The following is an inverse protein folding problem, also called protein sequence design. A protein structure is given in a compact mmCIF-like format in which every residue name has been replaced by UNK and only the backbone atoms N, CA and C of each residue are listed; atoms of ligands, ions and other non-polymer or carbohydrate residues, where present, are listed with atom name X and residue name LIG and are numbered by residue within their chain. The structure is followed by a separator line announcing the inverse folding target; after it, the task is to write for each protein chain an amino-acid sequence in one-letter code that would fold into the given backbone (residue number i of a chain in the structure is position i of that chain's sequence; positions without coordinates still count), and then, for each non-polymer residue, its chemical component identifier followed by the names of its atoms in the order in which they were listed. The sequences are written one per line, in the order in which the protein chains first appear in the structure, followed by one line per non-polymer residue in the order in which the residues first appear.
data_IF_693052342038
#
_entry.id   IF_693052342038
#
_cell.length_a   1.000
_cell.length_b   1.000
_cell.length_c   1.000
_cell.angle_alpha   90.00
_cell.angle_beta   90.00
_cell.angle_gamma   90.00
#
_symmetry.space_group_name_H-M   'P 1'
#
loop_
_entity.id
_entity.type
_entity.pdbx_description
1 polymer ?
#
# COMPACT_ATOMS: atom_id res chain seq x y z
N UNK A 1 -22.45 14.06 -1.38
CA UNK A 1 -21.71 14.76 -2.16
C UNK A 1 -20.90 14.67 -3.24
N UNK A 2 -21.68 15.16 -4.63
CA UNK A 2 -21.11 15.05 -6.09
C UNK A 2 -19.93 15.77 -6.29
N UNK A 3 -18.72 15.82 -5.98
CA UNK A 3 -17.78 16.76 -5.98
C UNK A 3 -17.46 16.37 -7.85
N UNK A 4 -18.25 17.40 -8.83
CA UNK A 4 -18.02 17.32 -9.96
C UNK A 4 -16.88 18.57 -9.87
N UNK A 5 -15.62 18.19 -11.04
CA UNK A 5 -14.71 19.25 -11.96
C UNK A 5 -15.59 19.49 -12.83
N UNK A 6 -16.10 20.41 -12.45
CA UNK A 6 -16.95 21.29 -13.83
C UNK A 6 -15.89 22.32 -14.39
N UNK A 7 -15.65 21.98 -15.73
CA UNK A 7 -14.61 23.36 -16.58
C UNK A 7 -15.90 24.19 -16.30
N UNK A 8 -15.92 25.36 -16.02
CA UNK A 8 -16.47 26.63 -16.56
C UNK A 8 -16.69 27.35 -17.59
N UNK A 9 -17.41 27.49 -18.16
CA UNK A 9 -17.74 28.37 -19.56
C UNK A 9 -17.10 29.60 -18.92
N UNK A 10 -15.93 30.27 -20.14
CA UNK A 10 -15.07 31.63 -19.73
C UNK A 10 -16.45 32.94 -20.73
N UNK A 11 -16.70 34.06 -19.48
CA UNK A 11 -17.00 34.91 -19.88
C UNK A 11 -16.75 36.07 -18.89
N UNK A 12 -15.85 36.58 -19.11
CA UNK A 12 -15.98 38.00 -18.55
C UNK A 12 -13.99 38.47 -18.58
N UNK A 13 -13.87 39.81 -18.79
CA UNK A 13 -12.67 39.89 -19.31
C UNK A 13 -12.25 40.95 -18.49
N UNK A 14 -11.10 40.29 -17.70
CA UNK A 14 -10.53 41.40 -16.68
C UNK A 14 -8.95 41.45 -17.22
N UNK A 15 -8.35 41.82 -17.24
CA UNK A 15 -6.76 42.58 -17.23
C UNK A 15 -6.52 42.26 -16.13
N UNK A 16 -5.05 41.52 -15.88
CA UNK A 16 -3.68 41.81 -15.17
C UNK A 16 -3.34 42.06 -13.55
N UNK A 17 -3.30 40.61 -12.81
CA UNK A 17 -1.67 40.87 -12.19
C UNK A 17 -1.59 39.59 -12.05
N UNK A 18 -0.52 38.75 -12.65
CA UNK A 18 0.51 37.98 -11.89
C UNK A 18 -0.45 36.68 -10.78
N UNK A 19 -1.39 36.08 -11.54
CA UNK A 19 -1.41 34.19 -11.05
C UNK A 19 -0.36 33.64 -11.60
N UNK A 20 0.93 33.25 -11.17
CA UNK A 20 1.79 32.37 -11.74
C UNK A 20 0.93 31.19 -11.56
N UNK A 21 -0.46 30.68 -12.52
CA UNK A 21 -0.10 29.38 -12.64
C UNK A 21 0.58 28.81 -12.81
N UNK A 22 0.79 28.15 -11.98
CA UNK A 22 2.01 26.83 -11.91
C UNK A 22 0.82 25.94 -12.47
N UNK A 23 1.00 25.58 -14.08
CA UNK A 23 0.54 24.45 -14.98
C UNK A 23 1.01 23.39 -14.67
N UNK A 24 1.49 22.65 -13.05
CA UNK A 24 1.48 21.08 -13.28
C UNK A 24 0.85 20.78 -13.86
N UNK A 25 1.11 20.00 -14.99
CA UNK A 25 0.48 19.43 -16.24
C UNK A 25 -0.14 17.91 -15.39
N UNK A 26 -1.39 18.16 -15.58
CA UNK A 26 -2.34 17.41 -14.84
C UNK A 26 -1.56 15.67 -15.31
N UNK A 27 -1.75 15.15 -13.97
CA UNK A 27 -1.23 13.42 -14.33
C UNK A 27 -2.25 12.79 -15.20
N UNK A 28 -1.29 12.26 -16.58
CA UNK A 28 -2.36 11.99 -17.74
C UNK A 28 -3.28 10.38 -17.07
N UNK A 29 -2.87 10.04 -15.78
CA UNK A 29 -4.23 9.28 -15.33
C UNK A 29 -5.80 9.97 -14.82
N UNK A 30 -5.17 10.99 -14.30
CA UNK A 30 -6.21 11.47 -13.35
C UNK A 30 -7.60 11.71 -14.66
N UNK A 31 -7.31 11.75 -15.58
CA UNK A 31 -8.68 12.02 -16.41
C UNK A 31 -8.90 10.63 -16.59
N UNK A 32 -8.52 9.80 -16.40
CA UNK A 32 -9.02 8.36 -16.30
C UNK A 32 -9.50 7.40 -15.06
N UNK A 33 -9.69 7.84 -14.67
CA UNK A 33 -10.38 7.24 -13.25
C UNK A 33 -11.51 8.43 -12.23
N UNK A 34 -11.89 7.85 -12.12
CA UNK A 34 -13.26 8.67 -11.12
C UNK A 34 -13.37 7.87 -9.45
N UNK A 35 -12.96 8.49 -8.80
CA UNK A 35 -12.85 7.83 -7.11
C UNK A 35 -14.39 8.55 -6.44
N UNK A 36 -15.44 7.90 -6.10
CA UNK A 36 -16.61 8.28 -5.61
C UNK A 36 -16.49 8.27 -4.01
N UNK A 37 -16.30 8.88 -3.27
CA UNK A 37 -16.74 8.18 -1.99
C UNK A 37 -18.46 8.20 -1.01
N UNK A 38 -18.63 7.01 -0.56
CA UNK A 38 -19.78 7.12 0.07
C UNK A 38 -19.91 7.47 1.38
N UNK A 39 -21.06 7.11 2.38
CA UNK A 39 -21.16 7.16 3.60
C UNK A 39 -19.67 6.58 4.63
N UNK A 40 -19.19 7.33 5.55
CA UNK A 40 -18.31 6.58 6.09
C UNK A 40 -17.24 6.38 5.52
N UNK A 41 -17.29 7.36 4.22
CA UNK A 41 -15.66 7.53 2.99
C UNK A 41 -14.95 6.57 2.80
N UNK A 42 -16.14 5.57 2.11
CA UNK A 42 -15.60 4.35 1.33
C UNK A 42 -15.54 4.78 0.12
N UNK A 43 -14.02 4.54 -0.66
CA UNK A 43 -13.93 5.16 -1.90
C UNK A 43 -14.61 3.84 -2.70
N UNK A 44 -15.33 3.78 -3.73
CA UNK A 44 -15.40 3.35 -5.02
C UNK A 44 -15.06 3.72 -6.18
N UNK A 45 -14.18 3.35 -6.84
CA UNK A 45 -13.54 3.75 -7.95
C UNK A 45 -13.59 3.02 -9.11
N UNK A 46 -13.87 3.83 -10.36
CA UNK A 46 -13.88 3.38 -11.71
C UNK A 46 -12.98 3.85 -12.81
N UNK A 47 -12.33 2.96 -13.47
CA UNK A 47 -11.26 3.51 -13.95
C UNK A 47 -11.51 2.50 -15.93
N UNK A 48 -10.84 3.58 -16.55
CA UNK A 48 -10.95 2.89 -18.00
C UNK A 48 -9.74 1.49 -18.42
N UNK A 49 -8.73 1.72 -17.12
CA UNK A 49 -8.09 0.60 -17.57
C UNK A 49 -7.31 0.01 -15.91
N UNK A 50 -6.82 -0.68 -16.11
CA UNK A 50 -5.26 -1.71 -14.96
C UNK A 50 -4.78 -0.54 -14.31
N UNK A 51 -3.80 0.18 -14.81
CA UNK A 51 -3.04 1.71 -14.64
C UNK A 51 -4.01 2.43 -14.12
N UNK A 52 -4.94 3.18 -14.63
CA UNK A 52 -5.71 3.76 -13.87
C UNK A 52 -6.38 3.69 -12.67
N UNK A 53 -6.57 2.24 -12.70
CA UNK A 53 -7.35 1.92 -10.95
C UNK A 53 -6.41 1.50 -10.31
N UNK A 54 -5.22 1.08 -10.37
CA UNK A 54 -3.86 1.11 -9.43
C UNK A 54 -3.98 2.43 -8.94
N UNK A 55 -3.64 3.50 -9.75
CA UNK A 55 -3.41 5.23 -9.45
C UNK A 55 -4.93 6.10 -8.50
N UNK A 56 -5.73 5.39 -9.09
CA UNK A 56 -6.60 6.11 -8.41
C UNK A 56 -7.32 5.08 -6.99
N UNK A 57 -6.68 3.56 -7.25
CA UNK A 57 -6.80 3.03 -5.46
C UNK A 57 -5.47 3.24 -4.80
N UNK A 58 -4.28 3.78 -5.18
CA UNK A 58 -3.30 4.49 -4.69
C UNK A 58 -3.51 5.94 -4.01
N UNK A 59 -4.32 6.46 -4.83
CA UNK A 59 -4.61 7.84 -4.56
C UNK A 59 -5.48 7.94 -3.38
N UNK A 60 -6.97 7.35 -3.22
CA UNK A 60 -7.38 7.32 -2.43
C UNK A 60 -6.82 6.39 -0.81
N UNK A 61 -6.34 5.43 -1.02
CA UNK A 61 -5.50 5.25 0.46
C UNK A 61 -4.44 6.17 0.80
N UNK A 62 -3.65 6.85 -0.04
CA UNK A 62 -2.92 7.93 0.38
C UNK A 62 -3.62 8.56 1.32
N UNK A 63 -4.76 9.23 0.80
CA UNK A 63 -5.68 10.23 1.00
C UNK A 63 -5.87 10.16 2.97
N UNK A 64 -6.12 8.74 3.16
CA UNK A 64 -6.47 8.01 4.58
C UNK A 64 -5.41 7.71 4.58
N UNK A 65 -4.14 7.55 4.46
CA UNK A 65 -3.49 6.54 5.60
C UNK A 65 -1.58 6.59 4.95
N UNK A 66 -1.32 7.80 4.31
CA UNK A 66 0.04 8.04 3.57
C UNK A 66 0.93 7.30 4.20
N UNK A 67 1.21 7.88 5.48
CA UNK A 67 2.70 8.18 6.39
C UNK A 67 2.69 6.56 6.36
N UNK A 68 1.12 5.31 6.47
CA UNK A 68 1.34 3.81 7.17
C UNK A 68 1.97 3.43 5.78
N UNK A 69 1.34 3.56 5.44
CA UNK A 69 1.82 2.89 3.70
C UNK A 69 3.40 3.30 3.44
N UNK A 70 3.87 4.42 3.58
CA UNK A 70 4.89 4.66 3.20
C UNK A 70 5.82 4.22 4.29
N UNK A 71 5.55 3.92 5.65
CA UNK A 71 6.29 2.93 6.72
C UNK A 71 6.37 1.29 6.22
N UNK A 72 4.68 0.94 5.35
CA UNK A 72 5.22 -0.24 4.88
C UNK A 72 6.20 -0.23 3.82
N UNK A 73 6.05 0.51 3.24
CA UNK A 73 7.04 0.36 1.73
C UNK A 73 8.72 0.23 2.21
N UNK A 74 8.64 1.27 3.56
CA UNK A 74 10.18 1.69 3.89
C UNK A 74 10.46 -0.31 5.08
N UNK A 75 9.78 -0.55 5.69
CA UNK A 75 9.91 -2.12 5.99
C UNK A 75 10.00 -3.01 4.97
N UNK A 76 9.30 -2.88 4.00
CA UNK A 76 9.60 -4.13 2.79
C UNK A 76 11.16 -3.69 2.39
N UNK A 77 11.64 -2.39 2.16
CA UNK A 77 12.71 -2.15 1.40
C UNK A 77 13.92 -2.40 2.00
N UNK A 78 14.06 -2.56 3.72
CA UNK A 78 14.77 -2.95 4.88
C UNK A 78 15.51 -1.46 5.10
N UNK A 79 15.10 -0.24 4.85
CA UNK A 79 15.53 0.79 5.32
C UNK A 79 14.87 1.49 6.60
N UNK A 80 14.16 0.61 7.37
CA UNK A 80 13.42 1.04 8.83
C UNK A 80 14.05 2.21 9.58
N UNK A 81 15.71 1.49 9.72
CA UNK A 81 16.39 2.17 10.86
C UNK A 81 16.77 3.50 10.08
N UNK A 82 16.77 3.26 9.19
CA UNK A 82 17.79 4.97 8.51
C UNK A 82 16.08 5.96 8.55
N UNK A 83 15.03 5.58 8.08
CA UNK A 83 14.41 6.42 8.12
C UNK A 83 13.15 6.75 9.52
N UNK A 84 12.72 5.78 10.10
CA UNK A 84 11.94 5.51 11.20
C UNK A 84 12.80 5.33 12.71
N UNK A 85 14.38 5.78 12.20
CA UNK A 85 15.10 5.46 13.25
C UNK A 85 15.58 3.84 13.67
N UNK A 86 17.08 4.17 14.43
CA UNK A 86 17.90 2.85 14.71
C UNK A 86 17.60 2.05 15.78
N UNK A 87 16.17 1.38 16.14
CA UNK A 87 15.84 0.39 17.11
C UNK A 87 16.18 -0.52 16.80
N UNK A 88 16.35 -1.57 17.93
CA UNK A 88 17.02 -2.92 17.62
C UNK A 88 15.66 -3.77 16.89
N UNK A 89 14.24 -3.23 17.13
CA UNK A 89 13.26 -3.60 16.33
C UNK A 89 13.40 -3.43 14.57
N UNK A 90 13.65 -2.06 14.19
CA UNK A 90 14.15 -1.97 12.92
C UNK A 90 15.02 -1.96 12.10
N UNK A 91 16.05 -2.64 13.23
CA UNK A 91 17.63 -3.10 12.77
C UNK A 91 16.79 -4.89 12.40
N UNK A 92 16.30 -4.84 13.24
CA UNK A 92 16.19 -6.62 13.08
C UNK A 92 15.24 -6.56 11.75
N UNK A 93 13.98 -5.74 11.76
CA UNK A 93 13.38 -5.54 10.51
C UNK A 93 13.85 -5.94 9.53
N UNK A 94 15.07 -4.64 9.50
CA UNK A 94 15.99 -4.34 7.83
C UNK A 94 16.83 -5.83 7.61
N UNK A 95 17.30 -6.53 8.58
CA UNK A 95 18.14 -7.32 8.58
C UNK A 95 17.45 -8.42 7.75
N UNK A 96 16.09 -9.26 8.40
CA UNK A 96 15.14 -10.17 7.48
C UNK A 96 14.93 -9.78 6.39
N UNK A 97 14.45 -8.38 6.19
CA UNK A 97 13.83 -8.38 4.34
C UNK A 97 14.94 -8.15 3.63
N UNK A 98 16.33 -8.05 4.45
CA UNK A 98 17.60 -7.57 3.33
C UNK A 98 17.81 -9.27 3.13
N UNK A 99 17.95 -10.27 4.05
CA UNK A 99 17.99 -11.70 4.11
C UNK A 99 17.34 -12.17 3.34
N UNK A 100 15.71 -12.03 3.28
CA UNK A 100 14.81 -12.46 2.29
C UNK A 100 14.69 -11.89 0.94
N UNK A 101 15.95 -10.79 0.89
CA UNK A 101 15.97 -10.22 -0.82
C UNK A 101 14.80 -9.95 -1.00
N UNK A 102 13.70 -9.39 -0.31
CA UNK A 102 12.37 -8.99 -0.67
C UNK A 102 12.34 -7.78 -1.57
N UNK A 103 13.11 -7.04 -1.98
CA UNK A 103 13.06 -5.69 -2.72
C UNK A 103 13.57 -6.05 -3.85
N UNK A 104 14.90 -6.71 -3.95
CA UNK A 104 15.58 -7.53 -5.17
C UNK A 104 15.09 -8.28 -5.82
N UNK A 105 14.20 -9.18 -4.88
CA UNK A 105 13.21 -10.42 -5.50
C UNK A 105 12.16 -9.46 -6.48
N UNK A 106 11.31 -8.86 -5.83
CA UNK A 106 10.55 -7.91 -5.96
C UNK A 106 10.44 -7.31 -7.77
N UNK A 107 12.30 -6.49 -8.13
CA UNK A 107 12.34 -5.97 -9.14
C UNK A 107 12.92 -7.28 -10.31
N UNK A 108 13.39 -8.55 -9.72
CA UNK A 108 13.91 -9.82 -10.41
C UNK A 108 12.64 -10.37 -10.92
N UNK A 109 11.50 -10.58 -10.20
CA UNK A 109 10.13 -10.96 -10.58
C UNK A 109 8.93 -10.33 -11.28
N UNK A 110 9.46 -9.10 -11.01
CA UNK A 110 7.99 -8.14 -11.58
C UNK A 110 7.75 -8.34 -12.99
N UNK A 111 8.96 -8.83 -13.76
CA UNK A 111 8.35 -8.86 -15.06
C UNK A 111 7.08 -10.27 -15.46
N UNK A 112 7.63 -11.36 -14.21
CA UNK A 112 7.08 -12.21 -14.56
C UNK A 112 5.40 -12.30 -14.13
N UNK A 113 5.19 -11.54 -13.77
CA UNK A 113 3.34 -11.23 -12.74
C UNK A 113 2.71 -10.78 -14.46
N UNK A 114 1.17 -11.43 -14.60
CA UNK A 114 0.58 -10.90 -15.57
C UNK A 114 0.32 -9.20 -16.26
N UNK A 115 0.14 -9.21 -17.30
CA UNK A 115 0.06 -7.76 -17.33
C UNK A 115 -0.63 -6.86 -16.97
N UNK A 116 -1.33 -6.98 -16.45
CA UNK A 116 -2.98 -6.68 -15.73
C UNK A 116 -2.14 -6.13 -14.15
N UNK A 117 -1.15 -6.73 -13.73
CA UNK A 117 -0.95 -6.90 -12.44
C UNK A 117 0.37 -5.79 -12.57
N UNK A 118 0.87 -5.69 -13.49
CA UNK A 118 2.11 -5.00 -13.88
C UNK A 118 1.43 -3.43 -13.95
N UNK A 119 0.57 -3.47 -14.92
CA UNK A 119 0.13 -1.97 -15.27
C UNK A 119 -0.77 -1.60 -13.76
N UNK A 120 -1.48 -2.39 -13.07
CA UNK A 120 -2.08 -1.96 -11.21
C UNK A 120 -0.71 -1.70 -11.10
N UNK A 121 0.22 -1.90 -11.07
CA UNK A 121 1.33 -1.94 -9.64
C UNK A 121 2.04 -0.70 -10.25
N UNK A 122 1.86 -0.59 -11.48
CA UNK A 122 2.73 1.19 -12.25
C UNK A 122 1.84 2.03 -11.98
N UNK A 123 0.38 2.04 -11.84
CA UNK A 123 -0.40 2.92 -11.37
C UNK A 123 -0.57 3.08 -10.21
N UNK A 124 -0.67 2.20 -8.72
CA UNK A 124 -0.27 2.23 -7.90
C UNK A 124 0.61 3.16 -7.29
N UNK A 125 1.95 3.25 -7.76
CA UNK A 125 3.18 3.80 -8.16
C UNK A 125 3.28 4.82 -8.41
N UNK A 126 2.32 5.54 -9.43
CA UNK A 126 2.18 6.76 -10.06
C UNK A 126 1.13 7.26 -8.63
N UNK A 127 0.33 6.95 -8.21
CA UNK A 127 -1.25 7.86 -7.40
C UNK A 127 -0.52 7.52 -6.57
N UNK A 128 0.78 7.11 -5.55
CA UNK A 128 1.18 7.22 -4.31
C UNK A 128 2.11 8.86 -4.77
N UNK A 129 3.03 8.56 -5.82
CA UNK A 129 3.89 9.18 -6.14
C UNK A 129 2.86 11.44 -6.48
N UNK A 130 1.56 11.10 -6.93
CA UNK A 130 1.04 12.01 -7.15
C UNK A 130 0.44 12.59 -6.04
N UNK A 131 0.35 11.37 -5.06
CA UNK A 131 -0.38 12.73 -4.00
C UNK A 131 0.96 13.28 -3.26
N UNK A 132 2.32 12.27 -3.32
CA UNK A 132 3.16 12.99 -2.42
C UNK A 132 3.83 14.46 -3.19
N UNK A 133 3.83 14.39 -4.81
CA UNK A 133 3.78 15.75 -5.03
C UNK A 133 2.67 16.92 -5.03
N UNK A 134 1.48 16.30 -4.66
CA UNK A 134 0.26 17.46 -4.07
C UNK A 134 -0.21 17.94 -2.50
N UNK A 135 0.82 17.17 -1.91
CA UNK A 135 0.92 17.37 -0.16
C UNK A 135 1.77 17.13 0.16
N UNK A 136 3.01 17.49 -0.70
CA UNK A 136 4.54 17.52 0.04
C UNK A 136 4.77 18.37 1.38
N UNK A 137 4.21 19.07 1.37
CA UNK A 137 3.91 20.05 2.93
C UNK A 137 3.53 19.90 4.27
N UNK A 138 2.67 19.03 3.72
CA UNK A 138 1.68 18.37 4.96
C UNK A 138 1.81 16.91 5.10
N UNK A 139 3.43 16.35 4.48
CA UNK A 139 3.59 14.85 4.15
C UNK A 139 4.58 14.59 5.78
N UNK A 140 4.80 13.88 6.64
CA UNK A 140 6.15 13.52 7.23
C UNK A 140 7.38 13.21 6.54
N UNK A 141 8.60 13.71 6.74
CA UNK A 141 10.40 13.77 5.96
C UNK A 141 10.47 12.43 5.57
N UNK A 142 9.77 11.41 6.15
CA UNK A 142 10.39 10.03 6.27
C UNK A 142 9.49 9.49 4.73
N UNK A 143 8.41 10.52 4.33
CA UNK A 143 7.56 10.32 2.86
C UNK A 143 8.61 10.62 1.53
N UNK A 144 8.50 9.90 0.97
CA UNK A 144 9.48 9.78 -0.28
C UNK A 144 9.16 9.53 -1.85
N UNK A 145 9.41 9.91 -2.85
CA UNK A 145 9.09 8.62 -4.10
C UNK A 145 9.37 7.75 -3.98
N UNK A 146 8.01 6.97 -4.45
CA UNK A 146 8.30 5.17 -4.48
C UNK A 146 8.07 4.44 -6.27
N UNK A 147 9.14 3.24 -6.25
CA UNK A 147 8.86 2.85 -7.24
C UNK A 147 7.60 1.30 -7.67
N UNK A 148 7.06 0.94 -8.71
CA UNK A 148 6.48 -0.30 -8.79
C UNK A 148 7.20 -1.38 -8.19
N UNK A 149 8.42 -1.49 -7.94
CA UNK A 149 9.34 -2.21 -7.20
C UNK A 149 9.38 -2.38 -5.76
N UNK A 150 9.00 -0.72 -5.04
CA UNK A 150 8.55 -0.73 -3.69
C UNK A 150 7.36 -0.41 -3.51
N UNK A 151 6.34 -0.87 -4.19
CA UNK A 151 4.88 -1.63 -4.21
C UNK A 151 4.91 -3.16 -4.27
N UNK A 152 5.69 -3.61 -5.28
CA UNK A 152 5.93 -5.01 -5.39
C UNK A 152 6.24 -5.76 -4.15
N UNK A 153 7.50 -4.94 -3.47
CA UNK A 153 8.59 -5.57 -2.55
C UNK A 153 7.32 -5.93 -1.07
N UNK A 154 6.68 -4.73 -1.00
CA UNK A 154 5.93 -4.77 0.20
C UNK A 154 4.76 -6.20 0.15
N UNK A 155 3.92 -6.67 -1.10
CA UNK A 155 3.34 -7.74 -1.82
C UNK A 155 4.36 -8.59 -1.48
N UNK A 156 5.66 -8.86 -1.48
CA UNK A 156 6.42 -10.15 -1.20
C UNK A 156 6.89 -10.27 0.28
N UNK A 157 6.25 -8.95 1.01
CA UNK A 157 6.36 -9.42 2.78
C UNK A 157 5.67 -9.94 3.03
N UNK A 158 4.17 -9.88 2.59
CA UNK A 158 3.00 -10.66 2.79
C UNK A 158 3.07 -12.44 2.65
N UNK A 159 3.86 -12.51 1.47
CA UNK A 159 4.00 -13.98 0.90
C UNK A 159 5.39 -14.45 1.73
N UNK A 160 6.34 -13.42 2.63
CA UNK A 160 7.30 -14.00 3.39
C UNK A 160 6.32 -14.41 4.90
N UNK A 161 5.63 -13.07 4.90
CA UNK A 161 4.79 -13.64 6.84
C UNK A 161 4.21 -14.77 6.69
N UNK A 162 3.04 -14.69 5.65
CA UNK A 162 1.90 -15.80 6.05
C UNK A 162 2.67 -16.98 5.07
N UNK A 163 2.91 -17.31 3.96
CA UNK A 163 3.14 -18.41 2.92
C UNK A 163 4.11 -18.93 3.56
N UNK A 164 6.25 -18.49 3.99
CA UNK A 164 6.78 -19.12 4.03
C UNK A 164 6.90 -19.50 5.49
N UNK A 165 6.04 -18.61 6.29
CA UNK A 165 5.79 -18.69 8.05
C UNK A 165 7.17 -18.06 8.35
N UNK A 166 7.37 -16.55 8.29
CA UNK A 166 9.28 -16.15 8.73
C UNK A 166 8.93 -16.08 9.98
N UNK A 167 7.88 -15.57 10.70
CA UNK A 167 8.07 -15.38 12.41
C UNK A 167 8.07 -17.04 12.48
N UNK A 168 8.21 -18.11 12.25
CA UNK A 168 8.59 -19.54 12.75
C UNK A 168 9.68 -20.01 12.44
N UNK A 169 10.33 -19.21 11.20
CA UNK A 169 11.45 -19.44 11.17
C UNK A 169 12.75 -18.65 11.69
N UNK A 170 12.09 -17.14 12.33
CA UNK A 170 12.80 -16.50 12.75
C UNK A 170 13.40 -17.58 14.25
N UNK A 171 11.86 -17.51 15.10
CA UNK A 171 11.95 -17.88 16.28
C UNK A 171 12.77 -19.19 16.28
N UNK A 172 12.83 -20.53 15.43
CA UNK A 172 13.91 -21.39 15.25
C UNK A 172 15.55 -20.74 15.13
N UNK A 173 15.71 -19.83 14.42
CA UNK A 173 16.55 -19.49 14.02
C UNK A 173 17.22 -18.55 15.90
N UNK A 174 16.66 -17.93 16.30
CA UNK A 174 16.72 -17.42 17.79
C UNK A 174 16.72 -18.45 18.56
N UNK A 175 16.15 -19.62 18.47
CA UNK A 175 15.90 -20.60 19.86
C UNK A 175 17.60 -21.49 19.77
N UNK A 176 17.85 -21.27 18.18
CA UNK A 176 18.88 -22.34 18.42
C UNK A 176 20.22 -21.26 18.71
N UNK A 177 20.53 -20.17 18.62
CA UNK A 177 21.56 -19.15 18.79
C UNK A 177 21.42 -18.58 20.14
N UNK A 178 20.37 -18.62 21.03
CA UNK A 178 20.17 -18.14 22.35
C UNK A 178 20.99 -19.36 22.86
N UNK A 179 21.73 -20.57 22.54
CA UNK A 179 22.74 -21.16 23.32
C UNK A 179 23.38 -20.67 23.99
N UNK A 180 24.18 -19.12 23.18
CA UNK A 180 25.27 -18.42 23.47
C UNK A 180 24.71 -17.37 24.30
N UNK A 181 25.74 -16.43 25.42
CA UNK A 181 25.51 -15.64 26.36
C UNK A 181 24.44 -14.01 25.81
N UNK A 182 24.06 -13.92 25.07
CA UNK A 182 23.47 -13.34 24.45
C UNK A 182 21.30 -13.74 24.13
N UNK A 183 21.10 -13.83 24.81
CA UNK A 183 19.17 -14.11 25.00
C UNK A 183 18.69 -13.36 24.04
N UNK A 184 18.62 -14.06 22.98
CA UNK A 184 17.60 -12.72 21.74
C UNK A 184 16.10 -13.05 22.51
N UNK A 185 15.95 -12.11 22.50
CA UNK A 185 14.28 -11.81 23.06
C UNK A 185 13.31 -12.21 21.87
N UNK A 186 12.96 -13.52 22.08
CA UNK A 186 11.52 -14.26 21.23
C UNK A 186 10.54 -13.34 22.11
N UNK A 187 10.00 -12.17 21.07
CA UNK A 187 8.63 -11.71 21.31
C UNK A 187 6.93 -12.57 20.69
N UNK A 188 6.67 -12.93 22.21
CA UNK A 188 4.70 -13.22 22.05
C UNK A 188 4.45 -12.42 20.75
N UNK A 189 4.04 -12.84 19.46
CA UNK A 189 3.23 -12.45 18.92
C UNK A 189 1.69 -12.65 19.59
N UNK A 190 0.94 -11.31 19.17
CA UNK A 190 -0.75 -11.38 19.42
C UNK A 190 -1.55 -12.33 18.58
N UNK A 191 -1.90 -13.70 18.66
CA UNK A 191 -2.40 -14.69 17.51
C UNK A 191 -3.25 -14.08 16.85
N UNK A 192 -2.47 -13.76 15.53
CA UNK A 192 -3.32 -14.03 14.36
C UNK A 192 -4.53 -14.82 14.25
N UNK A 193 -5.81 -14.55 14.21
CA UNK A 193 -7.14 -15.01 14.09
C UNK A 193 -8.12 -15.07 12.82
N UNK A 194 -9.02 -15.62 12.34
CA UNK A 194 -9.79 -15.89 11.60
C UNK A 194 -11.04 -16.83 11.86
N UNK A 195 -12.30 -16.25 11.67
CA UNK A 195 -13.48 -16.92 11.46
C UNK A 195 -13.91 -17.01 9.99
N UNK A 196 -14.80 -18.04 9.50
CA UNK A 196 -15.14 -18.17 7.93
C UNK A 196 -16.57 -19.05 7.65
N UNK A 197 -17.56 -18.55 7.73
CA UNK A 197 -18.89 -19.39 7.93
C UNK A 197 -18.76 -19.20 6.12
N UNK A 198 -19.61 -20.44 5.19
CA UNK A 198 -20.40 -20.51 4.04
C UNK A 198 -21.41 -21.12 4.14
N UNK A 199 -22.87 -20.77 3.41
CA UNK A 199 -23.84 -21.34 3.40
C UNK A 199 -24.21 -21.96 2.27
N UNK A 200 -24.63 -22.78 2.01
CA UNK A 200 -25.32 -23.00 0.54
C UNK A 200 -26.70 -22.57 0.33
N UNK A 201 -27.16 -22.54 -0.77
CA UNK A 201 -28.91 -21.95 -0.95
C UNK A 201 -29.63 -22.74 -0.17
N UNK A 202 -29.45 -23.82 0.09
CA UNK A 202 -30.39 -24.90 0.97
C UNK A 202 -30.10 -24.97 2.04
N UNK A 203 -29.46 -24.17 2.54
CA UNK A 203 -29.14 -23.93 4.19
C UNK A 203 -29.20 -22.07 4.43
N UNK A 204 -30.33 -21.64 3.38
CA UNK A 204 -30.66 -20.05 3.57
C UNK A 204 -32.20 -19.66 3.36
N UNK A 205 -32.76 -19.50 3.62
CA UNK A 205 -34.16 -18.90 3.31
C UNK A 205 -34.78 -18.08 2.30
N UNK A 206 -33.02 -17.48 1.66
CA UNK A 206 -33.22 -16.16 1.06
C UNK A 206 -33.26 -17.99 -0.17
N UNK A 207 -32.40 -18.89 -0.77
CA UNK A 207 -32.37 -19.33 -1.63
C UNK A 207 -30.76 -19.11 -2.42
N UNK A 208 -29.87 -18.06 -1.75
CA UNK A 208 -28.78 -17.83 -2.18
C UNK A 208 -27.62 -18.07 -1.05
N UNK A 209 -27.03 -18.37 -1.70
CA UNK A 209 -25.37 -18.89 -1.05
C UNK A 209 -25.06 -17.52 0.14
N UNK A 210 -24.52 -17.75 1.16
CA UNK A 210 -24.35 -16.56 1.79
C UNK A 210 -22.90 -16.82 2.20
N UNK A 211 -21.57 -15.78 2.21
CA UNK A 211 -20.15 -15.83 2.98
C UNK A 211 -20.46 -14.99 3.86
N UNK A 212 -19.68 -15.19 4.70
CA UNK A 212 -19.29 -14.18 5.98
C UNK A 212 -17.63 -14.50 6.47
N UNK A 213 -17.01 -13.63 6.30
CA UNK A 213 -15.35 -13.34 6.21
C UNK A 213 -15.06 -12.48 7.78
N UNK A 214 -14.53 -13.36 8.84
CA UNK A 214 -14.40 -12.44 9.95
C UNK A 214 -12.97 -12.60 10.73
N UNK A 215 -12.00 -11.93 9.43
CA UNK A 215 -10.34 -11.78 10.42
C UNK A 215 -10.08 -11.44 11.75
N UNK A 216 -9.27 -11.52 12.05
CA UNK A 216 -8.65 -10.86 13.58
C UNK A 216 -7.39 -10.57 13.33
N UNK A 217 -6.92 -9.46 12.84
CA UNK A 217 -5.76 -8.77 12.79
C UNK A 217 -5.07 -7.92 13.77
N UNK A 218 -3.93 -7.74 14.21
CA UNK A 218 -3.39 -6.59 15.17
C UNK A 218 -2.80 -5.43 14.51
#
# INVERSE_FOLDING_TARGET
MKMYIRGLGISALVLCLGVSWVAGAEHRLVKKVEIRRTTYGVPHILAENERALGFGLAYAQAEDHMATIMKLIIVAKGESARYLGSTESNINSDFWNKQYRIHARAKETFKDLDRDWQEMTEGFAEGLNYYIELHRDDLPDFVHPVTKYDVAAHGLTGVARFALNRGGIVRRIKSKLSTGKAALVVEEEDPDGSNMWAFTPERTTTGNAILMGNPHQG
#
